data_IF_833633609100
#
_entry.id   IF_833633609100
#
_cell.length_a   1.000
_cell.length_b   1.000
_cell.length_c   1.000
_cell.angle_alpha   90.00
_cell.angle_beta   90.00
_cell.angle_gamma   90.00
#
_symmetry.space_group_name_H-M   'P 1'
#
loop_
_entity.id
_entity.type
_entity.pdbx_description
1 polymer ?
#
# COMPACT_ATOMS: atom_id res chain seq x y z
N UNK A 1 -6.90 -2.65 9.03
CA UNK A 1 -6.99 -1.31 9.23
C UNK A 1 -6.01 -0.17 8.52
N UNK A 2 -6.63 0.82 7.95
CA UNK A 2 -5.81 2.18 7.45
C UNK A 2 -5.39 3.10 8.85
N UNK A 3 -4.10 3.35 9.13
CA UNK A 3 -3.66 4.37 9.90
C UNK A 3 -2.77 5.58 8.68
N UNK A 4 -3.36 6.99 9.08
CA UNK A 4 -2.94 8.19 8.90
C UNK A 4 -2.29 8.57 9.61
N UNK A 5 -0.72 8.90 9.40
CA UNK A 5 0.31 9.49 10.09
C UNK A 5 0.70 10.69 9.68
N UNK A 6 0.77 12.19 10.42
CA UNK A 6 1.33 13.28 10.24
C UNK A 6 2.45 13.18 10.85
N UNK A 7 3.69 13.47 10.22
CA UNK A 7 5.09 13.54 10.18
C UNK A 7 5.47 14.75 10.13
N UNK A 8 5.80 15.64 11.06
CA UNK A 8 6.39 16.95 11.71
C UNK A 8 5.59 18.20 11.47
N UNK A 9 4.41 17.60 11.01
CA UNK A 9 3.22 18.42 10.16
C UNK A 9 3.84 19.15 8.56
N UNK A 10 4.66 18.84 8.46
CA UNK A 10 4.75 18.48 6.97
C UNK A 10 4.33 17.59 6.12
N UNK A 11 5.00 16.15 6.24
CA UNK A 11 4.41 15.05 5.33
C UNK A 11 2.87 13.80 5.88
N UNK A 12 2.22 13.98 5.05
CA UNK A 12 1.36 12.67 5.29
C UNK A 12 1.44 11.35 5.24
N UNK A 13 1.55 10.48 5.42
CA UNK A 13 1.72 9.09 4.94
C UNK A 13 0.51 7.87 5.54
N UNK A 14 -0.30 7.26 4.56
CA UNK A 14 -1.14 5.50 5.36
C UNK A 14 -0.32 4.71 5.44
N UNK A 15 -0.70 4.11 6.50
CA UNK A 15 0.05 2.48 6.90
C UNK A 15 -0.97 1.80 6.95
N UNK A 16 -1.12 0.62 5.99
CA UNK A 16 -2.27 -0.33 6.01
C UNK A 16 -1.50 -2.14 6.83
N UNK A 17 -2.43 -2.18 7.66
CA UNK A 17 -1.84 -3.41 8.80
C UNK A 17 -2.70 -4.01 8.99
N UNK A 18 -2.49 -5.31 8.64
CA UNK A 18 -3.49 -6.38 9.09
C UNK A 18 -4.10 -7.03 10.42
N UNK A 19 -4.96 -7.39 10.07
CA UNK A 19 -6.02 -7.66 11.65
C UNK A 19 -4.72 -8.14 12.91
N UNK A 20 -4.00 -8.89 12.75
CA UNK A 20 -3.10 -8.99 13.59
C UNK A 20 -1.88 -8.01 13.97
N UNK A 21 -2.00 -6.62 13.24
CA UNK A 21 -1.17 -5.46 13.52
C UNK A 21 -0.16 -5.36 12.43
N UNK A 22 0.44 -6.66 11.70
CA UNK A 22 1.01 -6.93 10.51
C UNK A 22 1.01 -5.49 9.51
N UNK A 23 1.99 -4.91 9.50
CA UNK A 23 1.95 -3.87 8.35
C UNK A 23 1.98 -4.95 7.34
N UNK A 24 1.23 -4.49 5.67
CA UNK A 24 1.37 -4.89 4.47
C UNK A 24 1.79 -3.81 3.71
N UNK A 25 1.15 -2.54 3.76
CA UNK A 25 1.46 -1.18 3.04
C UNK A 25 2.01 -0.35 3.97
N UNK A 26 3.18 0.29 3.14
CA UNK A 26 3.43 1.88 3.65
C UNK A 26 3.05 2.83 2.39
N UNK A 27 2.34 3.93 2.66
CA UNK A 27 2.36 4.52 1.55
C UNK A 27 3.94 5.55 1.35
N UNK A 28 4.16 6.17 -0.13
CA UNK A 28 4.67 7.55 -0.18
C UNK A 28 4.18 8.76 0.50
N UNK A 29 4.96 9.66 0.70
CA UNK A 29 4.88 10.92 1.77
C UNK A 29 3.77 11.72 0.57
N UNK A 30 3.38 12.27 1.29
CA UNK A 30 2.17 13.46 0.45
C UNK A 30 2.23 14.65 1.32
N UNK A 31 2.52 15.69 0.86
CA UNK A 31 2.55 17.39 0.73
C UNK A 31 1.71 17.45 1.99
N UNK A 32 0.14 16.69 1.45
CA UNK A 32 -1.09 17.52 2.33
C UNK A 32 -2.23 16.64 2.06
N UNK A 33 -2.74 16.70 3.00
CA UNK A 33 -4.29 15.57 3.67
C UNK A 33 -5.00 15.09 2.20
N UNK A 34 -5.21 16.58 1.58
CA UNK A 34 -5.82 16.34 0.26
C UNK A 34 -5.47 15.00 -0.33
N UNK A 35 -4.10 15.14 -0.82
CA UNK A 35 -3.64 14.13 -1.63
C UNK A 35 -3.69 12.86 -1.00
N UNK A 36 -3.14 12.57 -0.15
CA UNK A 36 -3.42 11.61 0.89
C UNK A 36 -4.97 10.92 1.04
N UNK A 37 -6.02 11.80 1.29
CA UNK A 37 -7.33 11.31 0.97
C UNK A 37 -7.76 10.82 0.06
N UNK A 38 -7.20 12.12 -1.07
CA UNK A 38 -7.79 11.16 -2.64
C UNK A 38 -7.14 10.07 -3.21
N UNK A 39 -5.64 9.84 -3.09
CA UNK A 39 -5.21 8.68 -3.23
C UNK A 39 -5.99 7.57 -2.42
N UNK A 40 -6.59 7.34 -1.33
CA UNK A 40 -6.94 6.38 -0.24
C UNK A 40 -8.12 6.19 -1.04
N UNK A 41 -9.13 7.24 -1.68
CA UNK A 41 -10.41 7.13 -2.24
C UNK A 41 -10.51 6.49 -3.50
N UNK A 42 -9.35 6.64 -4.15
CA UNK A 42 -8.94 6.10 -5.66
C UNK A 42 -8.69 4.26 -4.97
N UNK A 43 -7.89 4.04 -4.46
CA UNK A 43 -7.67 2.97 -3.22
C UNK A 43 -8.86 1.92 -2.92
N UNK A 44 -9.89 2.68 -2.77
CA UNK A 44 -11.18 2.11 -2.13
C UNK A 44 -12.05 2.25 -3.42
N UNK A 45 -12.21 2.75 -4.46
CA UNK A 45 -12.91 2.52 -5.30
C UNK A 45 -12.79 1.36 -6.21
N UNK A 46 -14.01 0.54 -6.54
CA UNK A 46 -13.76 -0.82 -6.78
C UNK A 46 -14.22 -0.82 -8.36
N UNK A 47 -14.90 0.33 -8.93
CA UNK A 47 -15.14 1.11 -10.22
C UNK A 47 -13.93 0.89 -11.42
N UNK A 48 -12.65 1.61 -10.35
CA UNK A 48 -11.81 1.78 -11.32
C UNK A 48 -10.65 0.52 -11.41
N UNK A 49 -10.79 0.42 -12.53
CA UNK A 49 -10.51 -0.58 -13.34
C UNK A 49 -9.00 -1.43 -13.10
N UNK A 50 -8.12 -0.52 -12.13
CA UNK A 50 -6.34 -0.81 -12.24
C UNK A 50 -5.88 -0.38 -10.75
N UNK A 51 -6.29 -1.17 -9.46
CA UNK A 51 -4.93 -0.91 -8.72
C UNK A 51 -3.92 -2.02 -9.26
N UNK A 52 -2.57 -1.97 -9.80
CA UNK A 52 -1.46 -2.49 -9.96
C UNK A 52 -0.89 -2.59 -9.01
N UNK A 53 -0.55 -4.40 -8.78
CA UNK A 53 0.32 -4.72 -7.77
C UNK A 53 1.88 -5.36 -8.25
N UNK A 54 2.99 -4.34 -8.46
CA UNK A 54 4.32 -4.81 -9.31
C UNK A 54 4.89 -5.53 -8.14
N UNK A 55 4.97 -6.96 -8.48
CA UNK A 55 5.67 -7.68 -7.37
C UNK A 55 7.16 -7.58 -7.93
N UNK A 56 8.14 -7.64 -7.03
CA UNK A 56 9.68 -7.66 -6.84
C UNK A 56 10.23 -8.41 -6.60
N UNK A 57 11.55 -8.84 -6.58
CA UNK A 57 12.71 -9.26 -5.81
C UNK A 57 13.83 -8.54 -5.87
N UNK A 58 14.07 -8.10 -4.44
CA UNK A 58 15.54 -7.55 -3.95
C UNK A 58 16.95 -8.98 -4.58
N UNK A 59 17.49 -7.67 -4.05
CA UNK A 59 19.19 -8.42 -4.14
C UNK A 59 19.71 -9.56 -3.47
N UNK A 60 18.65 -9.47 -2.34
CA UNK A 60 18.84 -10.88 -1.20
C UNK A 60 17.61 -11.29 -1.42
N UNK A 61 16.87 -11.62 -2.81
CA UNK A 61 16.02 -12.91 -2.75
C UNK A 61 14.94 -12.78 -2.01
N UNK A 62 14.78 -11.64 -1.22
CA UNK A 62 13.13 -10.86 -0.38
C UNK A 62 12.53 -10.86 -1.41
N UNK A 63 11.42 -10.80 -1.64
CA UNK A 63 9.64 -10.53 -1.90
C UNK A 63 9.19 -9.50 -1.68
N UNK A 64 8.61 -8.56 -2.43
CA UNK A 64 7.94 -7.59 -1.81
C UNK A 64 7.26 -7.05 -3.20
N UNK A 65 5.89 -5.87 -3.05
CA UNK A 65 5.10 -5.08 -3.96
C UNK A 65 5.36 -4.39 -3.54
N UNK A 66 5.02 -3.46 -5.01
CA UNK A 66 4.48 -1.92 -4.80
C UNK A 66 2.90 -1.90 -5.13
N UNK A 67 2.23 -0.92 -4.85
CA UNK A 67 0.78 -0.41 -4.97
C UNK A 67 0.94 0.72 -6.18
N UNK A 68 0.64 0.73 -7.31
CA UNK A 68 0.02 1.70 -8.16
C UNK A 68 -0.98 1.94 -8.46
N UNK A 69 -1.59 3.34 -8.82
CA UNK A 69 -2.89 4.03 -8.94
C UNK A 69 -2.95 3.97 -10.39
N UNK A 70 -4.11 4.01 -10.90
CA UNK A 70 -4.78 4.14 -11.91
C UNK A 70 -3.62 4.98 -12.93
N UNK A 71 -2.70 5.57 -12.76
CA UNK A 71 -1.67 6.71 -13.52
C UNK A 71 -0.58 5.78 -13.71
N UNK A 72 -0.43 4.69 -13.00
CA UNK A 72 0.92 3.43 -12.97
C UNK A 72 2.19 4.32 -11.58
N UNK A 73 1.43 5.50 -11.05
CA UNK A 73 2.76 5.79 -10.30
C UNK A 73 2.85 5.00 -9.03
N UNK A 74 3.62 4.83 -8.20
CA UNK A 74 3.42 4.34 -7.08
C UNK A 74 3.20 4.78 -5.96
N UNK A 75 2.38 4.39 -5.50
CA UNK A 75 1.60 5.55 -3.70
C UNK A 75 2.02 4.54 -2.47
N UNK A 76 2.64 3.29 -2.68
CA UNK A 76 2.68 2.69 -1.50
C UNK A 76 4.47 1.36 -1.77
N UNK A 77 4.37 0.99 -0.81
CA UNK A 77 5.04 -0.32 -0.73
C UNK A 77 4.98 -1.10 0.05
N UNK A 78 5.56 -2.28 0.07
CA UNK A 78 5.43 -3.68 1.28
C UNK A 78 6.53 -3.85 1.92
N UNK A 79 6.80 -3.79 2.94
CA UNK A 79 7.36 -4.55 3.54
C UNK A 79 8.43 -5.86 3.27
N UNK A 80 9.05 -6.78 3.05
CA UNK A 80 10.03 -7.60 3.06
C UNK A 80 9.14 -9.35 3.22
N UNK A 81 9.48 -9.77 2.13
CA UNK A 81 8.74 -10.97 2.39
C UNK A 81 9.44 -12.48 2.53
N UNK A 82 9.79 -13.07 3.37
CA UNK A 82 10.92 -14.43 2.71
C UNK A 82 10.06 -15.93 1.73
N UNK A 83 8.99 -15.71 1.27
CA UNK A 83 8.79 -16.00 -0.06
C UNK A 83 7.82 -15.30 -0.78
N UNK A 84 7.36 -15.80 -2.40
CA UNK A 84 6.70 -15.37 -2.93
C UNK A 84 4.96 -15.71 -2.48
N UNK A 85 4.85 -16.65 -1.84
CA UNK A 85 3.34 -17.18 -1.47
C UNK A 85 3.10 -16.07 -0.07
N UNK A 86 3.89 -16.05 0.62
CA UNK A 86 4.14 -14.85 1.82
C UNK A 86 3.54 -13.57 1.22
N UNK A 87 4.19 -13.45 -0.25
CA UNK A 87 3.86 -11.65 -0.56
C UNK A 87 2.50 -11.93 -1.28
N UNK A 88 2.40 -12.97 -1.75
CA UNK A 88 0.70 -13.32 -2.42
C UNK A 88 -0.71 -13.61 -1.44
N UNK A 89 0.14 -13.81 -0.40
CA UNK A 89 -0.99 -13.57 0.82
C UNK A 89 -1.22 -12.23 1.08
N UNK A 90 0.16 -11.49 1.61
CA UNK A 90 0.08 -9.86 1.76
C UNK A 90 -0.57 -8.65 0.90
N UNK A 91 -0.31 -9.46 -0.86
CA UNK A 91 -1.56 -8.41 -1.64
C UNK A 91 -2.91 -8.91 -1.39
N UNK A 92 -3.64 -10.11 -0.83
CA UNK A 92 -4.93 -10.61 -1.01
C UNK A 92 -5.83 -10.15 0.52
N UNK A 93 -4.55 -9.90 0.95
CA UNK A 93 -5.00 -9.31 2.51
C UNK A 93 -5.33 -7.97 2.19
N UNK A 94 -4.34 -7.18 1.30
CA UNK A 94 -4.70 -5.56 1.20
C UNK A 94 -5.71 -5.23 0.20
N UNK A 95 -5.97 -6.48 -0.83
CA UNK A 95 -7.40 -5.96 -1.64
C UNK A 95 -8.43 -5.98 -0.39
N UNK A 96 -8.46 -7.13 0.05
CA UNK A 96 -9.59 -6.95 1.21
C UNK A 96 -9.69 -5.91 1.81
N UNK A 97 -8.47 -5.86 2.69
CA UNK A 97 -8.92 -4.37 3.14
C UNK A 97 -9.52 -3.13 3.03
N UNK A 98 -8.38 -2.92 1.46
CA UNK A 98 -8.64 -1.65 0.89
C UNK A 98 -10.44 -1.85 -0.14
N UNK A 99 -11.05 -2.99 0.16
CA UNK A 99 -12.19 -2.95 -0.29
C UNK A 99 -13.40 -2.96 0.63
N UNK A 100 -13.06 -2.57 2.15
CA UNK A 100 -14.10 -2.83 3.39
C UNK A 100 -14.05 -1.37 4.13
#
# INVERSE_FOLDING_TARGET
>A
MIEVKNKEDKYYQFVVKSATGKILLESVEFADSKSLENTLNELKDTNLPVKRFERKTNFEGKFLFNLKNGQGTVVGSSGLYNSEAGMENGIKNLKNILIQ
#
